data_IF_747874041029
#
_entry.id   IF_747874041029
#
_cell.length_a   1.000
_cell.length_b   1.000
_cell.length_c   1.000
_cell.angle_alpha   90.00
_cell.angle_beta   90.00
_cell.angle_gamma   90.00
#
_symmetry.space_group_name_H-M   'P 1'
#
loop_
_entity.id
_entity.type
_entity.pdbx_description
1 polymer ?
#
# COMPACT_ATOMS: atom_id res chain seq x y z
N UNK A 1 5.81 -12.04 11.86
CA UNK A 1 6.32 -10.84 10.92
C UNK A 1 4.91 -10.08 11.00
N UNK A 2 5.13 -8.85 11.20
CA UNK A 2 4.19 -7.70 10.72
C UNK A 2 3.73 -7.77 9.42
N UNK A 3 2.93 -7.82 9.04
CA UNK A 3 2.04 -7.72 7.47
C UNK A 3 1.30 -6.07 7.42
N UNK A 4 1.21 -5.74 6.63
CA UNK A 4 1.01 -4.22 6.10
C UNK A 4 0.79 -4.75 4.30
N UNK A 5 -0.51 -3.97 4.68
CA UNK A 5 -1.11 -3.40 3.06
C UNK A 5 -0.61 -1.34 2.90
N UNK A 6 -0.14 -1.27 1.99
CA UNK A 6 0.09 0.27 1.30
C UNK A 6 -0.57 0.09 0.27
N UNK A 7 -0.93 1.51 0.77
CA UNK A 7 -2.10 2.58 -0.61
C UNK A 7 -1.47 2.63 -1.72
N UNK A 8 -2.05 2.31 -2.86
CA UNK A 8 -1.36 3.28 -4.01
C UNK A 8 -0.47 4.47 -4.26
N UNK A 9 -1.30 5.60 -3.55
CA UNK A 9 -0.80 6.80 -3.68
C UNK A 9 0.08 6.83 -2.43
N UNK A 10 1.15 6.05 -1.23
CA UNK A 10 2.10 5.83 -1.23
C UNK A 10 3.01 5.38 -1.70
N UNK A 11 3.12 4.31 -2.79
CA UNK A 11 4.00 4.04 -3.34
C UNK A 11 4.36 4.83 -4.18
N UNK A 12 3.17 5.58 -4.46
CA UNK A 12 3.60 6.92 -5.41
C UNK A 12 4.57 8.17 -4.86
N UNK A 13 4.18 8.42 -3.30
CA UNK A 13 4.93 9.39 -2.49
C UNK A 13 6.06 8.94 -2.62
N UNK A 14 6.26 7.53 -2.13
CA UNK A 14 7.97 6.96 -1.91
C UNK A 14 8.60 7.43 -3.25
N UNK A 15 8.08 6.82 -4.33
CA UNK A 15 9.13 6.70 -5.48
C UNK A 15 9.41 8.43 -5.98
N UNK A 16 8.19 9.14 -5.57
CA UNK A 16 9.00 10.90 -5.88
C UNK A 16 9.42 11.29 -5.18
N UNK A 17 9.27 11.50 -3.75
CA UNK A 17 9.39 12.16 -2.52
C UNK A 17 9.97 11.50 -1.46
N UNK A 18 9.75 10.46 -1.23
CA UNK A 18 10.87 9.47 -0.26
C UNK A 18 9.88 9.73 1.15
N UNK A 19 10.49 9.90 2.15
CA UNK A 19 9.41 10.05 3.21
C UNK A 19 9.24 8.87 4.13
N UNK A 20 8.28 8.87 5.13
CA UNK A 20 7.82 7.58 5.53
C UNK A 20 7.39 6.82 4.35
N UNK A 21 6.60 7.05 3.66
CA UNK A 21 6.59 5.70 2.72
C UNK A 21 7.50 5.15 1.83
N UNK A 22 8.19 5.51 2.25
CA UNK A 22 9.53 4.96 1.28
C UNK A 22 10.21 4.14 2.83
N UNK A 23 10.25 4.46 3.73
CA UNK A 23 10.64 4.32 5.00
C UNK A 23 10.48 2.55 5.05
N UNK A 24 8.56 2.76 4.95
CA UNK A 24 7.75 1.24 4.85
C UNK A 24 8.20 0.80 3.69
N UNK A 25 8.49 0.75 2.65
CA UNK A 25 9.01 0.06 1.84
C UNK A 25 10.38 -0.44 1.80
N UNK A 26 11.37 0.05 2.51
CA UNK A 26 12.83 -0.36 2.67
C UNK A 26 12.52 -1.17 4.06
N UNK A 27 11.61 -0.81 5.07
CA UNK A 27 11.51 -2.03 6.26
C UNK A 27 10.96 -3.66 5.07
N UNK A 28 10.25 -2.97 4.29
CA UNK A 28 9.99 -4.64 3.52
C UNK A 28 11.10 -5.34 2.81
N UNK A 29 11.79 -4.44 1.83
CA UNK A 29 13.00 -4.91 1.58
C UNK A 29 13.76 -5.41 2.16
N UNK A 30 13.70 -4.98 3.39
CA UNK A 30 14.95 -5.38 4.42
C UNK A 30 14.36 -6.68 4.90
N UNK A 31 13.00 -6.91 4.81
CA UNK A 31 12.30 -8.00 5.37
C UNK A 31 12.09 -8.13 6.89
N UNK A 32 12.22 -6.72 7.54
CA UNK A 32 11.34 -6.70 8.80
C UNK A 32 9.90 -6.41 8.29
N UNK A 33 9.08 -6.59 7.92
CA UNK A 33 7.69 -6.28 7.23
C UNK A 33 7.47 -7.03 5.84
N UNK A 34 6.66 -7.66 6.24
CA UNK A 34 5.85 -8.81 4.90
C UNK A 34 4.52 -7.46 4.24
N UNK A 35 5.13 -6.96 3.19
CA UNK A 35 4.41 -6.10 2.22
C UNK A 35 3.73 -6.88 1.48
N UNK A 36 2.24 -6.29 1.43
CA UNK A 36 1.23 -7.52 0.63
C UNK A 36 0.62 -5.64 -0.51
N UNK A 37 0.58 -6.86 -1.76
CA UNK A 37 0.02 -5.91 -2.54
C UNK A 37 -0.55 -7.15 -3.80
N UNK A 38 -1.72 -6.50 -4.52
CA UNK A 38 -2.44 -6.88 -5.28
C UNK A 38 -2.23 -6.02 -6.94
N UNK A 39 -2.55 -6.96 -7.68
CA UNK A 39 -2.33 -6.47 -9.66
C UNK A 39 -3.04 -5.08 -9.37
N UNK A 40 -4.07 -5.06 -8.62
CA UNK A 40 -4.86 -3.74 -8.86
C UNK A 40 -4.48 -2.53 -7.87
N UNK A 41 -3.33 -2.75 -6.92
CA UNK A 41 -2.75 -1.68 -6.06
C UNK A 41 -1.35 -1.53 -7.53
N UNK A 42 -0.66 -2.06 -7.92
CA UNK A 42 0.36 -1.85 -9.18
C UNK A 42 -0.34 -1.28 -10.45
N UNK A 43 -1.35 -1.85 -11.07
CA UNK A 43 -1.79 -1.13 -11.98
C UNK A 43 -2.22 0.65 -11.52
N UNK A 44 -2.89 0.61 -10.46
CA UNK A 44 -3.22 1.84 -10.07
C UNK A 44 -2.67 3.07 -10.33
N UNK A 45 -0.94 2.24 -9.34
CA UNK A 45 0.15 3.50 -9.47
C UNK A 45 0.97 4.10 -10.28
N UNK A 46 0.95 2.68 -11.05
CA UNK A 46 1.60 2.68 -12.63
C UNK A 46 0.95 3.62 -13.02
N UNK A 47 -0.44 3.84 -13.22
CA UNK A 47 -1.36 4.97 -13.70
C UNK A 47 -0.89 6.12 -13.78
N UNK A 48 -1.44 6.50 -12.50
CA UNK A 48 -0.77 7.63 -11.95
C UNK A 48 0.39 8.15 -12.38
N UNK A 49 1.48 7.38 -11.85
CA UNK A 49 2.79 7.60 -12.05
C UNK A 49 3.03 7.97 -14.19
N UNK A 50 2.40 7.23 -14.51
CA UNK A 50 2.03 7.66 -15.75
C UNK A 50 1.25 8.92 -16.27
N UNK A 51 0.41 8.97 -15.74
CA UNK A 51 -0.73 10.46 -16.23
C UNK A 51 -0.12 11.70 -15.57
N UNK A 52 0.01 11.61 -14.60
CA UNK A 52 -0.02 12.61 -13.66
C UNK A 52 1.94 12.80 -13.57
N UNK A 53 2.87 12.19 -13.51
CA UNK A 53 3.96 12.38 -13.00
C UNK A 53 4.85 12.54 -14.58
N UNK A 54 4.38 11.73 -15.59
CA UNK A 54 5.15 11.58 -16.58
C UNK A 54 6.25 10.60 -16.63
N UNK A 55 6.30 9.68 -16.10
CA UNK A 55 7.25 8.74 -16.19
C UNK A 55 7.13 7.77 -17.19
N UNK A 56 8.48 7.37 -17.85
CA UNK A 56 7.96 6.58 -18.84
C UNK A 56 8.00 5.13 -18.74
N UNK A 57 7.04 4.34 -19.73
CA UNK A 57 7.01 3.04 -19.48
C UNK A 57 8.06 2.17 -18.79
N UNK A 58 9.00 2.42 -19.53
CA UNK A 58 10.12 1.86 -18.61
C UNK A 58 10.71 1.69 -17.47
N UNK A 59 10.74 3.36 -16.95
CA UNK A 59 11.02 3.51 -15.85
C UNK A 59 9.76 3.01 -14.82
N UNK A 60 8.66 2.73 -15.02
CA UNK A 60 7.20 2.18 -13.98
C UNK A 60 7.73 0.92 -13.98
N UNK A 61 8.27 0.12 -15.19
CA UNK A 61 8.50 -1.35 -15.47
C UNK A 61 9.48 -1.69 -14.13
N UNK A 62 10.53 -0.50 -14.47
CA UNK A 62 11.76 -1.16 -12.94
C UNK A 62 11.20 -0.97 -11.81
N UNK A 63 10.50 0.23 -11.60
CA UNK A 63 10.02 0.22 -10.25
C UNK A 63 9.19 -0.78 -9.84
N UNK A 64 8.41 -1.30 -10.51
CA UNK A 64 7.55 -2.14 -10.40
C UNK A 64 8.23 -3.66 -10.20
N UNK A 65 8.82 -4.00 -11.31
CA UNK A 65 10.06 -5.05 -10.89
C UNK A 65 10.99 -5.51 -9.60
N UNK A 66 11.39 -4.10 -9.26
CA UNK A 66 12.05 -3.94 -8.03
C UNK A 66 11.12 -4.29 -6.69
N UNK A 67 10.24 -3.38 -6.84
CA UNK A 67 9.05 -3.90 -5.71
C UNK A 67 8.53 -5.16 -5.27
N UNK A 68 8.18 -5.89 -6.54
CA UNK A 68 8.18 -7.28 -6.63
C UNK A 68 8.91 -8.69 -6.21
N UNK A 69 10.31 -8.01 -6.11
CA UNK A 69 11.09 -8.70 -5.32
C UNK A 69 10.90 -8.79 -3.98
N UNK A 70 9.71 -8.07 -3.21
CA UNK A 70 9.86 -8.00 -1.66
C UNK A 70 8.70 -8.20 -1.44
N UNK A 71 7.73 -8.41 -2.53
CA UNK A 71 5.59 -8.29 -2.14
C UNK A 71 5.28 -9.57 -1.60
N UNK A 72 4.62 -9.69 -1.01
CA UNK A 72 3.67 -10.72 -0.94
C UNK A 72 2.50 -11.00 -1.97
N UNK A 73 2.76 -10.85 -3.14
CA UNK A 73 1.66 -10.97 -3.88
C UNK A 73 0.09 -12.03 -3.81
N UNK A 74 -1.26 -11.04 -3.32
CA UNK A 74 -2.26 -11.30 -3.22
C UNK A 74 -3.41 -11.36 -4.58
N UNK A 75 -4.27 -12.59 -4.24
CA UNK A 75 -5.17 -12.55 -5.43
C UNK A 75 -6.70 -12.40 -4.86
N UNK A 76 -6.97 -10.93 -4.93
CA UNK A 76 -8.40 -11.68 -3.77
C UNK A 76 -9.28 -11.69 -4.66
N UNK A 77 -10.54 -12.74 -3.55
CA UNK A 77 -11.50 -13.16 -4.38
C UNK A 77 -12.77 -12.78 -4.09
N UNK A 78 -12.65 -11.37 -3.74
CA UNK A 78 -14.06 -10.65 -2.81
C UNK A 78 -13.89 -9.36 -3.68
N UNK A 79 -14.99 -8.95 -4.21
CA UNK A 79 -15.51 -7.47 -4.38
C UNK A 79 -16.27 -7.03 -3.34
N UNK A 80 -15.31 -5.61 -2.67
CA UNK A 80 -15.80 -5.36 -1.40
C UNK A 80 -16.44 -3.90 -1.77
N UNK A 81 -17.73 -3.42 -1.23
CA UNK A 81 -18.18 -2.38 -1.42
C UNK A 81 -18.46 -1.43 -0.04
N UNK A 82 -17.25 -0.62 0.24
CA UNK A 82 -17.46 -0.24 1.85
C UNK A 82 -17.29 1.11 1.82
N UNK A 83 -16.11 1.35 0.89
CA UNK A 83 -16.13 3.10 0.89
C UNK A 83 -16.51 3.79 -0.38
N UNK A 84 -18.06 4.15 -0.20
CA UNK A 84 -19.03 4.35 -1.11
C UNK A 84 -18.37 5.79 -1.61
N UNK A 85 -17.79 6.92 -0.88
CA UNK A 85 -17.67 8.30 -1.86
C UNK A 85 -15.86 7.81 -2.57
N UNK A 86 -15.47 6.61 -2.29
CA UNK A 86 -14.44 6.64 -3.55
C UNK A 86 -13.94 4.94 -3.96
N UNK A 87 -15.08 4.32 -4.56
CA UNK A 87 -15.08 3.19 -5.07
C UNK A 87 -13.29 2.46 -5.60
N UNK A 88 -12.10 3.50 -5.55
CA UNK A 88 -10.65 2.67 -5.83
C UNK A 88 -10.33 2.00 -4.21
N UNK A 89 -10.48 3.12 -3.28
CA UNK A 89 -10.25 2.55 -1.92
C UNK A 89 -10.55 1.16 -1.19
N UNK A 90 -12.03 0.99 -1.91
CA UNK A 90 -11.80 -0.57 -1.97
C UNK A 90 -10.91 -1.61 -2.00
N UNK A 91 -10.26 -1.02 -3.60
CA UNK A 91 -9.65 -2.34 -3.78
C UNK A 91 -8.19 -2.62 -3.04
N UNK A 92 -7.91 -1.28 -2.37
CA UNK A 92 -6.81 -1.46 -1.37
C UNK A 92 -7.55 -2.38 0.16
N UNK A 93 -8.66 -1.99 0.61
CA UNK A 93 -9.44 -2.81 1.69
C UNK A 93 -9.89 -4.64 0.83
N UNK A 94 -9.68 -4.67 -0.04
CA UNK A 94 -9.88 -5.53 -0.54
C UNK A 94 -8.09 -7.00 -0.36
N UNK A 95 -7.97 -6.28 -0.98
CA UNK A 95 -5.75 -6.64 -0.89
C UNK A 95 -5.37 -6.83 0.78
N UNK A 96 -5.58 -5.89 1.39
CA UNK A 96 -5.43 -6.10 3.45
C UNK A 96 -6.37 -7.40 3.59
N UNK A 97 -8.04 -7.29 3.48
CA UNK A 97 -8.72 -8.22 3.91
C UNK A 97 -8.02 -9.78 3.12
N UNK A 98 -7.75 -10.43 1.71
CA UNK A 98 -7.28 -11.24 1.38
C UNK A 98 -5.90 -11.44 1.99
N UNK A 99 -4.86 -10.63 2.02
CA UNK A 99 -4.09 -11.07 2.64
C UNK A 99 -3.80 -10.99 4.48
N UNK A 100 -4.76 -10.81 5.06
CA UNK A 100 -5.00 -10.90 6.55
C UNK A 100 -4.04 -9.23 6.72
N UNK A 101 -3.55 -8.85 6.34
CA UNK A 101 -2.58 -7.41 6.86
C UNK A 101 -3.42 -7.27 8.52
N UNK A 102 -1.93 -6.72 9.06
CA UNK A 102 -2.26 -6.70 10.40
C UNK A 102 -2.52 -5.19 10.19
N UNK A 103 -2.07 -4.02 8.88
CA UNK A 103 -2.10 -2.82 9.19
C UNK A 103 -2.26 -2.18 7.15
N UNK A 104 -3.38 -1.54 7.24
CA UNK A 104 -3.11 -0.80 5.89
C UNK A 104 -2.91 0.58 6.25
N UNK A 105 -2.02 0.42 5.57
CA UNK A 105 -0.99 2.29 5.33
C UNK A 105 -1.45 3.43 4.49
N UNK A 106 -2.00 4.64 4.54
CA UNK A 106 -2.66 5.10 4.00
C UNK A 106 -2.77 6.44 4.39
N UNK A 107 -3.01 7.98 3.75
CA UNK A 107 -3.40 8.87 4.43
C UNK A 107 -4.68 9.40 3.54
N UNK A 108 -5.36 8.26 3.06
CA UNK A 108 -6.32 8.63 2.69
C UNK A 108 -7.47 8.82 4.00
N UNK A 109 -8.44 10.46 3.60
CA UNK A 109 -9.17 9.99 5.36
C UNK A 109 -10.39 9.71 5.50
N UNK A 110 -10.71 8.82 4.38
CA UNK A 110 -11.88 8.08 3.86
C UNK A 110 -11.78 6.59 4.53
N UNK A 111 -10.63 6.03 4.45
CA UNK A 111 -9.88 4.65 4.65
C UNK A 111 -9.80 4.50 6.29
N UNK A 112 -8.83 6.24 6.82
CA UNK A 112 -8.49 6.51 7.62
C UNK A 112 -9.71 6.69 8.97
N UNK A 113 -10.83 7.03 8.86
CA UNK A 113 -11.90 7.41 9.26
C UNK A 113 -12.85 6.06 9.74
N UNK A 114 -12.79 4.79 8.59
CA UNK A 114 -12.57 3.29 9.30
C UNK A 114 -11.98 3.18 10.26
N UNK A 115 -10.77 3.71 11.00
CA UNK A 115 -10.17 2.77 11.64
C UNK A 115 -9.44 1.87 11.90
N UNK A 116 -10.27 0.63 11.67
CA UNK A 116 -10.04 -0.81 11.42
C UNK A 116 -11.07 -1.24 10.18
N UNK A 117 -10.75 -2.06 9.86
CA UNK A 117 -11.77 -3.22 9.04
C UNK A 117 -11.12 -4.95 8.96
N UNK A 118 -11.93 -5.87 9.32
CA UNK A 118 -11.66 -6.87 9.65
C UNK A 118 -10.37 -7.42 10.37
N UNK A 119 -10.15 -6.93 11.34
CA UNK A 119 -8.71 -7.06 12.30
C UNK A 119 -7.74 -6.28 11.74
N UNK A 120 -7.44 -5.81 10.82
CA UNK A 120 -7.04 -4.88 9.82
C UNK A 120 -6.70 -3.49 10.60
N UNK A 121 -5.69 -3.02 11.17
CA UNK A 121 -5.87 -1.82 11.77
C UNK A 121 -5.39 -0.49 10.86
N UNK A 122 -5.75 0.60 10.46
CA UNK A 122 -5.70 1.68 9.49
C UNK A 122 -5.01 2.70 10.01
N UNK A 123 -3.95 3.08 9.48
CA UNK A 123 -3.05 4.22 10.23
C UNK A 123 -2.11 4.55 9.12
N UNK A 124 -1.54 5.93 9.41
CA UNK A 124 -0.54 6.80 8.65
C UNK A 124 0.82 6.33 8.32
N UNK A 125 1.58 6.83 7.87
CA UNK A 125 3.01 5.90 7.41
C UNK A 125 3.60 6.35 8.30
N UNK A 126 3.33 7.53 8.95
CA UNK A 126 4.34 8.17 10.14
C UNK A 126 3.76 7.13 11.68
N UNK A 127 2.81 7.07 11.59
CA UNK A 127 2.17 6.53 13.00
C UNK A 127 2.25 5.43 13.06
N UNK A 128 2.41 4.43 11.54
CA UNK A 128 3.29 2.70 11.93
C UNK A 128 4.32 2.84 11.83
N UNK A 129 5.23 3.87 11.34
CA UNK A 129 6.86 3.53 11.54
C UNK A 129 7.02 4.35 13.41
N UNK A 130 6.35 4.98 13.82
CA UNK A 130 6.43 5.65 15.10
C UNK A 130 6.00 3.35 15.85
N UNK A 131 5.46 3.22 15.79
CA UNK A 131 4.74 1.59 16.30
C UNK A 131 5.95 0.54 17.10
N UNK A 132 6.96 0.97 15.59
CA UNK A 132 8.59 -0.17 15.38
C UNK A 132 9.09 0.82 16.84
N UNK A 133 9.24 2.19 16.89
CA UNK A 133 10.04 2.59 18.05
C UNK A 133 9.63 2.55 19.22
N UNK A 134 7.85 2.47 19.81
CA UNK A 134 8.14 2.57 21.02
C UNK A 134 7.63 0.65 21.79
N UNK A 135 9.01 0.15 20.97
CA UNK A 135 9.59 -1.38 21.51
C UNK A 135 10.74 -1.44 21.95
#
# INVERSE_FOLDING_TARGET
VVSVTLDSNLYISALNFGGPPLQVLDLARSGIIRLDASNAIFDEFAGVLRDKFRWSESDIADAQQEIRLFVNQVAPAETLRVVLADPDDDLILECAAAARSDYLVTDDKHLLKLGSYRGTQIVKAADFLALGRSR
#
